data_IF_513524961754
#
_entry.id   IF_513524961754
#
_cell.length_a   1.000
_cell.length_b   1.000
_cell.length_c   1.000
_cell.angle_alpha   90.00
_cell.angle_beta   90.00
_cell.angle_gamma   90.00
#
_symmetry.space_group_name_H-M   'P 1'
#
loop_
_entity.id
_entity.type
_entity.pdbx_description
1 polymer ?
#
# COMPACT_ATOMS: atom_id res chain seq x y z
N UNK A 1 29.98 7.16 2.26
CA UNK A 1 28.86 7.66 2.98
C UNK A 1 28.25 6.23 3.18
N UNK A 2 28.46 5.53 4.29
CA UNK A 2 27.61 4.02 4.43
C UNK A 2 26.48 4.04 4.42
N UNK A 3 25.73 3.48 3.04
CA UNK A 3 24.51 3.05 2.61
C UNK A 3 24.05 2.40 3.75
N UNK A 4 22.64 3.06 3.95
CA UNK A 4 22.23 2.24 5.52
C UNK A 4 21.26 1.12 4.19
N UNK A 5 21.31 0.37 4.33
CA UNK A 5 19.96 -0.84 4.24
C UNK A 5 18.75 -0.35 4.25
N UNK A 6 18.15 -0.84 3.48
CA UNK A 6 16.44 -0.81 3.51
C UNK A 6 16.14 -1.11 5.19
N UNK A 7 16.50 -1.79 5.66
CA UNK A 7 16.40 -2.53 6.81
C UNK A 7 16.94 -1.61 7.80
N UNK A 8 18.04 -1.41 8.11
CA UNK A 8 18.81 -0.03 8.52
C UNK A 8 18.03 1.49 8.78
N UNK A 9 17.48 1.16 7.82
CA UNK A 9 16.72 3.03 7.62
C UNK A 9 15.71 2.85 8.44
N UNK A 10 14.76 1.67 8.13
CA UNK A 10 13.74 1.00 8.56
C UNK A 10 13.47 1.23 10.22
N UNK A 11 14.58 1.25 10.95
CA UNK A 11 14.47 1.25 12.31
C UNK A 11 15.28 2.16 12.40
N UNK A 12 15.66 3.07 11.81
CA UNK A 12 16.34 4.65 12.40
C UNK A 12 15.28 5.21 12.79
N UNK A 13 15.85 6.29 13.58
CA UNK A 13 14.82 7.38 14.78
C UNK A 13 14.51 8.46 13.29
N UNK A 14 15.05 8.39 12.20
CA UNK A 14 15.20 9.19 11.50
C UNK A 14 13.81 9.05 10.50
N UNK A 15 13.50 7.72 10.07
CA UNK A 15 12.79 7.10 9.37
C UNK A 15 11.06 7.40 10.44
N UNK A 16 11.25 7.19 11.62
CA UNK A 16 10.03 7.51 12.54
C UNK A 16 9.35 8.58 12.80
N UNK A 17 10.29 9.75 12.13
CA UNK A 17 10.02 11.27 12.30
C UNK A 17 9.38 11.98 11.23
N UNK A 18 9.62 10.49 10.23
CA UNK A 18 8.46 11.52 8.90
C UNK A 18 7.37 11.07 8.74
N UNK A 19 6.62 12.08 8.03
CA UNK A 19 5.48 12.48 7.30
C UNK A 19 4.73 11.12 6.81
N UNK A 20 3.36 10.61 6.43
CA UNK A 20 3.28 9.36 6.05
C UNK A 20 3.56 9.43 4.82
N UNK A 21 3.33 10.50 3.93
CA UNK A 21 3.75 10.37 2.09
C UNK A 21 5.87 10.39 2.75
N UNK A 22 6.30 11.07 3.06
CA UNK A 22 7.81 11.28 3.14
C UNK A 22 8.14 9.75 3.44
N UNK A 23 7.51 8.99 4.62
CA UNK A 23 7.86 7.88 4.51
C UNK A 23 7.97 6.73 3.60
N UNK A 24 6.74 6.79 2.93
CA UNK A 24 6.08 6.16 1.60
C UNK A 24 6.94 6.21 0.48
N UNK A 25 7.43 7.43 0.28
CA UNK A 25 8.12 7.73 -0.56
C UNK A 25 9.94 7.52 -0.66
N UNK A 26 10.33 7.42 0.96
CA UNK A 26 11.45 6.90 1.05
C UNK A 26 11.51 5.52 1.10
N UNK A 27 10.23 4.81 1.07
CA UNK A 27 10.24 3.50 1.49
C UNK A 27 10.05 3.07 -0.27
N UNK A 28 9.55 3.52 -1.28
CA UNK A 28 9.43 3.08 -1.89
C UNK A 28 11.08 3.37 -3.25
N UNK A 29 11.64 4.47 -2.68
CA UNK A 29 12.75 5.00 -2.95
C UNK A 29 14.23 3.57 -2.93
N UNK A 30 14.14 3.42 -1.89
CA UNK A 30 15.06 2.27 -1.21
C UNK A 30 14.52 0.91 -1.70
N UNK A 31 13.44 0.20 -2.09
CA UNK A 31 12.85 -0.75 -2.47
C UNK A 31 13.75 -0.67 -4.59
N UNK A 32 13.27 -0.13 -4.70
CA UNK A 32 14.04 0.57 -5.80
C UNK A 32 15.27 0.25 -6.80
N UNK A 33 16.16 1.04 -5.24
CA UNK A 33 17.06 1.37 -4.98
C UNK A 33 17.98 -0.68 -4.80
N UNK A 34 17.30 -0.91 -4.38
CA UNK A 34 17.78 -2.52 -3.69
C UNK A 34 17.15 -3.61 -4.94
N UNK A 35 16.66 -2.58 -6.14
CA UNK A 35 16.73 -4.07 -7.41
C UNK A 35 15.03 -4.46 -7.35
N UNK A 36 14.12 -3.86 -6.51
CA UNK A 36 12.35 -4.25 -7.36
C UNK A 36 11.80 -3.45 -7.68
N UNK A 37 11.15 -3.60 -8.41
CA UNK A 37 10.38 -3.32 -10.06
C UNK A 37 9.35 -2.46 -10.07
N UNK A 38 9.42 -1.47 -8.33
CA UNK A 38 8.80 -0.96 -8.50
C UNK A 38 7.96 0.23 -8.32
N UNK A 39 6.62 0.76 -9.62
CA UNK A 39 6.02 1.88 -9.68
C UNK A 39 4.95 2.29 -9.01
N UNK A 40 4.57 1.69 -8.35
CA UNK A 40 3.18 2.11 -7.71
C UNK A 40 3.15 1.28 -5.92
N UNK A 41 3.10 1.87 -5.14
CA UNK A 41 3.03 2.02 -3.51
C UNK A 41 1.73 2.43 -2.94
N UNK A 42 1.08 1.54 -2.22
CA UNK A 42 0.29 2.14 -1.20
C UNK A 42 -0.11 1.22 -0.22
N UNK A 43 -0.60 2.51 1.13
CA UNK A 43 -0.34 2.15 2.45
C UNK A 43 -1.99 2.61 2.79
N UNK A 44 -2.77 1.78 3.36
CA UNK A 44 -3.59 1.76 4.56
C UNK A 44 -3.23 1.83 5.98
N UNK A 45 -3.35 2.93 6.64
CA UNK A 45 -3.19 2.76 8.24
C UNK A 45 -4.61 3.14 8.64
N UNK A 46 -5.46 2.34 9.35
CA UNK A 46 -6.27 2.49 9.94
C UNK A 46 -5.46 3.21 11.46
N UNK A 47 -6.46 4.73 11.53
CA UNK A 47 -6.28 5.46 12.73
C UNK A 47 -7.28 4.77 14.13
N UNK A 48 -7.10 4.98 15.40
CA UNK A 48 -8.08 5.26 16.41
C UNK A 48 -8.54 6.44 16.39
N UNK A 49 -8.10 7.54 16.12
CA UNK A 49 -8.75 8.81 16.20
C UNK A 49 -9.91 8.91 16.00
N UNK A 50 -10.72 9.44 17.19
CA UNK A 50 -12.14 9.35 16.26
C UNK A 50 -12.76 10.12 15.24
N UNK A 51 -11.75 11.40 14.65
CA UNK A 51 -12.22 12.17 13.52
C UNK A 51 -11.54 11.48 12.12
N UNK A 52 -10.53 11.35 12.17
CA UNK A 52 -9.79 10.56 10.78
C UNK A 52 -9.80 8.64 11.22
N UNK A 53 -10.39 8.16 10.01
CA UNK A 53 -10.75 7.03 9.99
C UNK A 53 -9.70 6.11 8.96
N UNK A 54 -9.14 6.48 8.22
CA UNK A 54 -7.83 5.68 7.58
C UNK A 54 -7.06 6.34 7.28
N UNK A 55 -5.67 6.55 7.08
CA UNK A 55 -4.69 7.66 6.53
C UNK A 55 -3.74 6.54 5.13
N UNK A 56 -4.64 6.90 4.44
CA UNK A 56 -4.45 6.18 2.52
C UNK A 56 -3.32 7.00 2.19
N UNK A 57 -2.05 6.62 1.80
CA UNK A 57 -1.01 6.90 0.84
C UNK A 57 -0.78 5.87 -0.11
N UNK A 58 -0.56 6.82 -1.49
CA UNK A 58 -0.16 6.38 -2.76
C UNK A 58 0.96 6.86 -3.53
N UNK A 59 1.78 6.08 -3.67
CA UNK A 59 3.09 6.70 -4.23
C UNK A 59 3.16 5.90 -5.99
N UNK A 60 3.27 6.54 -6.53
CA UNK A 60 3.37 6.51 -8.03
C UNK A 60 4.98 7.11 -8.39
N UNK A 61 5.41 6.30 -9.33
CA UNK A 61 7.00 6.37 -9.83
C UNK A 61 6.60 8.40 -10.28
N UNK A 62 5.81 7.94 -11.20
CA UNK A 62 5.02 9.32 -11.92
C UNK A 62 4.85 10.94 -10.98
N UNK A 63 4.44 10.61 -9.87
CA UNK A 63 3.52 12.06 -9.07
C UNK A 63 3.85 12.13 -7.52
N UNK A 64 4.66 11.04 -7.20
CA UNK A 64 4.95 10.59 -6.03
C UNK A 64 4.46 10.45 -5.00
N UNK A 65 4.71 10.29 -3.69
CA UNK A 65 3.48 10.21 -2.57
C UNK A 65 2.39 11.55 -2.60
N UNK A 66 1.28 10.85 -2.35
CA UNK A 66 0.40 11.91 -1.88
C UNK A 66 -0.40 10.86 -0.92
N UNK A 67 -1.22 11.28 0.06
CA UNK A 67 -1.37 10.61 1.20
C UNK A 67 -3.16 11.91 1.73
N UNK A 68 -4.29 10.85 1.75
CA UNK A 68 -5.52 11.29 1.90
C UNK A 68 -6.05 10.92 3.06
N UNK A 69 -6.86 11.56 4.03
CA UNK A 69 -8.16 11.04 5.17
C UNK A 69 -9.03 10.39 3.40
N UNK A 70 -9.15 9.11 4.40
CA UNK A 70 -10.67 8.36 3.52
C UNK A 70 -11.60 8.63 4.76
N UNK A 71 -12.97 8.27 4.14
CA UNK A 71 -14.33 8.78 5.24
C UNK A 71 -14.19 6.84 5.32
N UNK A 72 -15.35 6.79 6.79
CA UNK A 72 -15.81 5.42 6.65
C UNK A 72 -16.90 4.46 5.51
N UNK A 73 -17.18 5.63 4.66
CA UNK A 73 -18.54 5.41 4.14
C UNK A 73 -18.16 4.89 2.94
N UNK A 74 -16.29 4.60 2.57
CA UNK A 74 -15.57 4.09 1.47
C UNK A 74 -15.96 2.59 2.14
N UNK A 75 -15.65 2.11 2.86
CA UNK A 75 -16.00 0.45 3.26
C UNK A 75 -16.92 -0.03 2.65
N UNK A 76 -18.29 0.94 2.64
CA UNK A 76 -20.06 0.62 2.25
C UNK A 76 -20.07 0.67 1.22
N UNK A 77 -19.18 1.42 0.50
CA UNK A 77 -18.76 1.30 -1.34
C UNK A 77 -19.17 0.09 -2.38
N UNK A 78 -19.65 -0.24 -3.04
CA UNK A 78 -19.45 -1.48 -3.98
C UNK A 78 -18.38 -2.03 -4.62
N UNK A 79 -17.07 -0.82 -4.89
CA UNK A 79 -15.86 -1.02 -4.98
C UNK A 79 -14.82 -1.38 -4.04
N UNK A 80 -15.21 -1.37 -2.93
CA UNK A 80 -14.33 -1.82 -1.65
C UNK A 80 -15.16 -3.71 -1.43
N UNK A 81 -16.37 -3.55 -1.33
CA UNK A 81 -16.71 -4.75 -1.45
C UNK A 81 -16.53 -5.99 -1.95
N UNK A 82 -15.71 -5.41 -3.32
CA UNK A 82 -15.51 -6.02 -4.60
C UNK A 82 -13.68 -5.93 -4.41
N UNK A 83 -13.24 -5.62 -4.09
CA UNK A 83 -11.42 -5.02 -3.41
C UNK A 83 -10.76 -6.47 -2.71
N UNK A 84 -9.69 -6.77 -3.27
CA UNK A 84 -8.46 -8.17 -2.45
C UNK A 84 -8.43 -7.44 -1.41
N UNK A 85 -8.70 -6.09 -0.92
CA UNK A 85 -8.78 -5.92 0.20
C UNK A 85 -9.30 -6.73 1.34
N UNK A 86 -10.58 -6.75 1.44
CA UNK A 86 -11.58 -7.59 2.55
C UNK A 86 -10.52 -9.37 2.35
N UNK A 87 -10.62 -10.12 1.26
CA UNK A 87 -10.17 -11.18 1.32
C UNK A 87 -8.67 -10.85 2.20
N UNK A 88 -7.31 -10.32 1.92
CA UNK A 88 -6.40 -10.18 2.49
C UNK A 88 -6.84 -9.55 4.70
N UNK A 89 -7.84 -9.18 4.59
CA UNK A 89 -8.47 -8.49 6.03
C UNK A 89 -8.70 -9.58 6.23
N UNK A 90 -9.77 -10.26 6.03
CA UNK A 90 -10.39 -11.63 6.14
C UNK A 90 -9.22 -12.68 6.92
N UNK A 91 -8.45 -13.17 5.76
CA UNK A 91 -7.12 -14.24 6.15
C UNK A 91 -5.67 -13.85 6.45
N UNK A 92 -5.89 -12.72 7.26
CA UNK A 92 -4.34 -12.21 6.99
C UNK A 92 -3.27 -12.99 6.57
N UNK A 93 -3.54 -12.84 5.19
CA UNK A 93 -2.57 -13.38 4.32
C UNK A 93 -2.44 -12.55 3.22
N UNK A 94 -1.36 -12.78 2.25
CA UNK A 94 -0.76 -11.94 1.47
C UNK A 94 -1.66 -12.53 0.19
N UNK A 95 -1.94 -11.42 -0.54
CA UNK A 95 -2.16 -12.58 -1.96
C UNK A 95 -1.53 -11.60 -3.20
N UNK A 96 -1.48 -12.31 -3.54
CA UNK A 96 -0.78 -11.71 -5.02
C UNK A 96 -1.14 -11.79 -6.78
N UNK A 97 -1.51 -11.01 -7.53
CA UNK A 97 -2.04 -11.08 -8.48
C UNK A 97 -1.61 -10.63 -9.80
N UNK A 98 -0.87 -11.94 -11.04
CA UNK A 98 -0.45 -11.74 -12.27
C UNK A 98 -1.18 -11.23 -13.04
N UNK A 99 -0.81 -9.46 -13.28
CA UNK A 99 -2.12 -8.74 -14.27
C UNK A 99 -2.34 -8.91 -15.58
N UNK A 100 -1.09 -9.56 -16.11
CA UNK A 100 -0.80 -10.45 -17.41
C UNK A 100 -2.06 -10.86 -17.56
N UNK A 101 -2.76 -11.52 -16.67
CA UNK A 101 -3.95 -12.89 -17.14
C UNK A 101 -4.96 -12.32 -17.63
N UNK A 102 -5.95 -13.18 -18.75
CA UNK A 102 -6.65 -12.47 -19.63
C UNK A 102 -8.16 -11.42 -18.55
N UNK A 103 -8.37 -12.16 -17.43
CA UNK A 103 -9.20 -11.64 -16.50
C UNK A 103 -8.84 -10.86 -15.19
N UNK A 104 -7.53 -10.68 -14.85
CA UNK A 104 -8.08 -10.17 -13.47
C UNK A 104 -8.91 -10.23 -12.07
N UNK A 105 -9.24 -10.56 -11.30
CA UNK A 105 -10.41 -11.02 -10.76
C UNK A 105 -11.07 -9.39 -9.90
N UNK A 106 -9.98 -9.25 -9.64
CA UNK A 106 -10.60 -7.29 -8.85
C UNK A 106 -10.61 -6.28 -9.68
N UNK A 107 -11.90 -5.38 -9.55
CA UNK A 107 -11.73 -4.23 -10.51
C UNK A 107 -10.52 -3.36 -10.01
N UNK A 108 -9.42 -3.39 -9.15
CA UNK A 108 -8.23 -2.57 -8.98
C UNK A 108 -7.35 -3.24 -9.99
N UNK A 109 -7.24 -4.30 -9.96
CA UNK A 109 -6.32 -5.23 -10.98
C UNK A 109 -6.32 -4.93 -12.24
N UNK A 110 -7.66 -4.79 -12.89
CA UNK A 110 -7.80 -4.60 -14.17
C UNK A 110 -7.89 -3.14 -14.42
N UNK A 111 -7.40 -1.91 -13.90
CA UNK A 111 -7.35 -0.76 -14.00
C UNK A 111 -5.79 -0.95 -13.65
N UNK A 112 -5.24 -1.23 -12.65
CA UNK A 112 -4.31 -1.41 -13.15
C UNK A 112 -2.91 -2.19 -14.46
N UNK A 113 -4.35 -3.23 -14.82
CA UNK A 113 -3.66 -3.43 -16.29
C UNK A 113 -3.86 -3.06 -17.16
N UNK A 114 -4.79 -2.11 -17.19
CA UNK A 114 -4.98 -0.93 -18.07
C UNK A 114 -4.11 0.18 -18.43
N UNK A 115 -3.42 0.35 -16.94
CA UNK A 115 -2.41 1.30 -16.93
C UNK A 115 -1.30 0.68 -17.31
N UNK A 116 -1.13 -0.57 -17.52
CA UNK A 116 0.29 -1.25 -17.73
C UNK A 116 1.26 -1.90 -16.96
N UNK A 117 0.66 -1.90 -15.50
CA UNK A 117 1.57 -3.00 -14.13
C UNK A 117 1.30 -4.47 -15.06
N UNK A 118 2.00 -5.32 -13.94
CA UNK A 118 1.97 -6.73 -14.95
C UNK A 118 2.17 -7.70 -13.27
N UNK A 119 2.01 -6.64 -12.12
CA UNK A 119 2.02 -7.75 -11.10
C UNK A 119 1.53 -7.19 -10.00
N UNK A 120 0.90 -7.19 -9.69
CA UNK A 120 -0.11 -6.35 -8.16
C UNK A 120 0.24 -7.44 -6.74
N UNK A 121 0.58 -6.60 -5.66
CA UNK A 121 0.98 -7.65 -4.39
C UNK A 121 0.05 -6.94 -3.39
N UNK A 122 -0.66 -7.44 -2.55
CA UNK A 122 -1.29 -6.92 -1.70
C UNK A 122 -0.98 -7.91 -0.03
N UNK A 123 -0.56 -7.03 0.90
CA UNK A 123 -0.22 -7.59 1.79
C UNK A 123 -1.15 -7.14 3.33
N UNK A 124 -1.49 -7.83 4.27
CA UNK A 124 -1.70 -7.54 5.36
C UNK A 124 -1.24 -6.86 6.44
N UNK A 125 -1.39 -5.46 7.29
CA UNK A 125 -0.46 -4.88 7.83
C UNK A 125 -0.93 -5.31 9.37
N UNK A 126 -0.63 -5.98 10.34
CA UNK A 126 -1.12 -6.54 11.51
C UNK A 126 -0.82 -5.54 12.14
N UNK A 127 -1.90 -4.57 12.88
CA UNK A 127 -2.02 -3.83 14.02
C UNK A 127 -2.10 -4.74 15.27
N UNK A 128 -1.33 -4.32 16.30
CA UNK A 128 -2.02 -5.28 17.94
C UNK A 128 -3.22 -4.74 18.18
N UNK A 129 -3.95 -4.30 17.30
CA UNK A 129 -5.26 -3.55 17.67
C UNK A 129 -6.42 -4.30 16.58
N UNK A 130 -6.14 -5.21 16.20
CA UNK A 130 -7.00 -5.91 15.05
C UNK A 130 -7.15 -5.06 14.25
N UNK A 131 -7.12 -3.75 13.92
CA UNK A 131 -6.92 -2.86 12.92
C UNK A 131 -6.61 -3.18 11.49
N UNK A 132 -7.84 -2.94 10.23
CA UNK A 132 -7.00 -3.43 9.31
C UNK A 132 -6.87 -2.69 8.31
N UNK A 133 -5.19 -3.04 8.60
CA UNK A 133 -4.40 -2.44 7.71
C UNK A 133 -3.76 -2.92 6.51
N UNK A 134 -3.58 -2.21 5.70
CA UNK A 134 -2.69 -2.99 4.42
C UNK A 134 -2.02 -2.37 3.24
N UNK A 135 -0.55 -2.84 2.76
CA UNK A 135 -0.18 -2.57 1.55
C UNK A 135 -0.49 -3.37 0.36
N UNK A 136 -0.62 -2.33 -0.68
CA UNK A 136 -0.17 -3.04 -2.02
C UNK A 136 1.15 -2.04 -2.65
N UNK A 137 1.71 -3.04 -3.91
CA UNK A 137 2.56 -2.85 -5.12
C UNK A 137 1.82 -3.00 -5.93
N UNK A 138 2.92 -2.56 -6.92
CA UNK A 138 2.37 -2.68 -8.31
C UNK A 138 3.66 -2.11 -9.30
#
# INVERSE_FOLDING_TARGET
>A
MNELTLRDWLVSPAAGRLTHDAFLEGLADRLRQAGVPLDRASASVQTRHPEVYVHAGIWTLEDGASVHARPRTLAETGRYLESPVIVVQRTLQSLRVDLRQEHPPYPVCRELKDEGYTDYLIQPLESAWGDASFASWS
#
